data_IF_773907166902
#
_entry.id   IF_773907166902
#
_cell.length_a   1.000
_cell.length_b   1.000
_cell.length_c   1.000
_cell.angle_alpha   90.00
_cell.angle_beta   90.00
_cell.angle_gamma   90.00
#
_symmetry.space_group_name_H-M   'P 1'
#
loop_
_entity.id
_entity.type
_entity.pdbx_description
1 polymer ?
#
# COMPACT_ATOMS: atom_id res chain seq x y z
N UNK A 1 -16.01 28.28 -51.95
CA UNK A 1 -15.99 27.12 -51.31
C UNK A 1 -15.06 27.19 -50.10
N UNK A 2 -15.44 27.55 -49.05
CA UNK A 2 -14.42 27.73 -47.56
C UNK A 2 -14.18 26.39 -46.72
N UNK A 3 -13.41 25.71 -47.16
CA UNK A 3 -13.55 24.75 -46.29
C UNK A 3 -12.74 25.33 -44.84
N UNK A 4 -13.83 25.28 -43.47
CA UNK A 4 -13.05 25.54 -42.37
C UNK A 4 -12.55 23.95 -41.60
N UNK A 5 -11.47 23.80 -41.35
CA UNK A 5 -10.87 23.12 -40.83
C UNK A 5 -11.23 23.03 -39.18
N UNK A 6 -12.20 22.27 -38.66
CA UNK A 6 -12.28 22.69 -37.01
C UNK A 6 -10.74 21.55 -36.66
N UNK A 7 -9.78 22.00 -35.94
CA UNK A 7 -9.04 21.90 -35.29
C UNK A 7 -9.42 21.57 -33.60
N UNK A 8 -9.86 20.25 -33.53
CA UNK A 8 -9.95 19.76 -32.50
C UNK A 8 -8.74 19.36 -31.52
N UNK A 9 -9.06 20.52 -30.34
CA UNK A 9 -7.89 20.48 -29.09
C UNK A 9 -8.44 19.04 -28.65
N UNK A 10 -7.39 17.86 -28.09
CA UNK A 10 -7.67 17.15 -27.55
C UNK A 10 -6.73 17.48 -26.06
N UNK A 11 -7.83 17.96 -25.24
CA UNK A 11 -7.72 18.50 -23.55
C UNK A 11 -7.29 17.13 -23.22
N UNK A 12 -5.58 16.48 -22.92
CA UNK A 12 -4.97 15.46 -22.26
C UNK A 12 -5.14 15.62 -20.83
N UNK A 13 -6.27 15.22 -20.13
CA UNK A 13 -6.55 15.43 -18.70
C UNK A 13 -5.29 14.59 -17.73
N UNK A 14 -4.39 15.10 -16.89
CA UNK A 14 -3.33 14.74 -16.18
C UNK A 14 -4.32 13.49 -15.39
N UNK A 15 -3.95 12.22 -15.44
CA UNK A 15 -3.99 11.15 -14.68
C UNK A 15 -3.78 11.53 -12.88
N UNK A 16 -4.45 12.06 -12.61
CA UNK A 16 -4.36 12.07 -11.24
C UNK A 16 -3.68 10.68 -10.73
N UNK A 17 -2.79 10.41 -10.01
CA UNK A 17 -2.50 9.06 -9.79
C UNK A 17 -3.18 8.65 -8.27
N UNK A 18 -4.13 7.89 -8.60
CA UNK A 18 -4.96 7.70 -7.08
C UNK A 18 -4.04 7.57 -5.71
N UNK A 19 -3.89 8.87 -5.17
CA UNK A 19 -3.69 8.80 -3.47
C UNK A 19 -4.69 8.38 -2.78
N UNK A 20 -4.68 7.70 -1.88
CA UNK A 20 -5.68 7.38 -0.89
C UNK A 20 -6.31 8.54 -0.39
N UNK A 21 -7.75 8.51 0.29
CA UNK A 21 -8.01 9.77 0.51
C UNK A 21 -8.01 9.42 2.06
N UNK A 22 -7.75 10.83 2.63
CA UNK A 22 -7.92 10.86 3.96
C UNK A 22 -8.93 10.64 4.74
N UNK A 23 -9.35 10.29 6.02
CA UNK A 23 -10.25 10.28 6.48
C UNK A 23 -10.25 8.94 7.54
N UNK A 24 -11.24 8.34 8.06
CA UNK A 24 -11.30 6.72 8.95
C UNK A 24 -10.95 6.31 8.31
N UNK A 25 -10.47 4.60 8.32
CA UNK A 25 -10.15 3.57 7.57
C UNK A 25 -10.06 2.33 8.36
N UNK A 26 -11.08 1.30 8.09
CA UNK A 26 -10.86 0.22 8.69
C UNK A 26 -10.49 -0.92 7.85
N UNK A 27 -9.32 -1.51 8.36
CA UNK A 27 -8.16 -2.59 8.11
C UNK A 27 -8.69 -3.80 8.57
N UNK A 28 -8.34 -4.63 7.75
CA UNK A 28 -8.12 -5.98 8.06
C UNK A 28 -6.93 -6.90 7.33
N UNK A 29 -6.20 -7.44 8.62
CA UNK A 29 -5.07 -7.91 8.29
C UNK A 29 -4.90 -9.88 8.51
N UNK A 30 -4.08 -10.01 7.57
CA UNK A 30 -4.37 -11.68 7.71
C UNK A 30 -3.27 -12.07 7.30
N UNK A 31 -2.41 -12.81 8.38
CA UNK A 31 -1.20 -13.30 8.54
C UNK A 31 -0.75 -14.69 8.08
N UNK A 32 -0.46 -15.39 7.34
CA UNK A 32 -0.42 -16.62 7.24
C UNK A 32 1.62 -17.02 7.17
N UNK A 33 1.95 -17.98 7.69
CA UNK A 33 3.03 -18.91 7.81
C UNK A 33 2.70 -20.42 7.76
N UNK A 34 4.09 -20.97 7.04
CA UNK A 34 4.36 -22.23 7.27
C UNK A 34 4.32 -22.83 8.52
N UNK A 35 2.87 -23.92 8.62
CA UNK A 35 2.80 -24.37 10.02
C UNK A 35 1.68 -24.12 10.91
N UNK A 36 1.52 -22.80 10.16
CA UNK A 36 0.44 -21.56 11.01
C UNK A 36 -1.08 -22.56 10.74
N UNK A 37 -1.83 -22.76 12.12
CA UNK A 37 -3.11 -22.96 11.97
C UNK A 37 -3.89 -21.94 11.48
N UNK A 38 -5.29 -22.06 10.89
CA UNK A 38 -6.22 -21.30 10.23
C UNK A 38 -5.67 -19.83 11.03
N UNK A 39 -5.86 -18.96 9.75
CA UNK A 39 -5.34 -17.52 9.96
C UNK A 39 -6.87 -16.79 10.93
N UNK A 40 -6.82 -16.27 11.90
CA UNK A 40 -7.27 -15.34 11.83
C UNK A 40 -7.57 -14.08 11.54
N UNK A 41 -8.22 -13.02 10.67
CA UNK A 41 -8.32 -11.93 10.76
C UNK A 41 -8.58 -10.65 11.80
N UNK A 42 -7.37 -9.92 11.74
CA UNK A 42 -7.28 -8.76 12.58
C UNK A 42 -7.72 -7.28 12.20
N UNK A 43 -8.69 -6.92 12.97
CA UNK A 43 -9.20 -5.64 12.35
C UNK A 43 -8.86 -4.30 13.43
N UNK A 44 -8.53 -3.28 12.54
CA UNK A 44 -8.24 -2.17 13.38
C UNK A 44 -8.91 -0.62 12.30
N UNK A 45 -9.22 0.19 13.82
CA UNK A 45 -9.59 1.62 12.60
C UNK A 45 -8.27 2.53 13.11
N UNK A 46 -8.17 2.97 11.60
CA UNK A 46 -7.40 4.36 12.20
C UNK A 46 -7.63 5.87 11.15
N UNK A 47 -7.47 7.22 11.97
CA UNK A 47 -7.49 7.68 11.22
C UNK A 47 -6.77 8.29 10.51
N UNK A 48 -6.52 8.47 9.15
CA UNK A 48 -4.95 8.37 8.63
C UNK A 48 -5.33 10.34 8.02
N UNK A 49 -4.31 10.57 8.41
CA UNK A 49 -3.94 12.36 7.54
C UNK A 49 -3.88 12.50 6.30
N UNK A 50 -4.09 13.59 5.56
CA UNK A 50 -3.39 14.01 4.23
C UNK A 50 -1.79 13.31 4.02
N UNK A 51 -1.26 13.98 5.18
CA UNK A 51 0.03 13.56 4.77
C UNK A 51 0.58 11.82 4.66
N UNK A 52 -0.03 11.33 5.35
CA UNK A 52 -0.03 9.79 5.71
C UNK A 52 -0.35 9.33 4.06
N UNK A 53 -1.72 9.83 3.67
CA UNK A 53 -2.47 9.37 2.51
C UNK A 53 -1.22 9.33 1.37
N UNK A 54 -0.43 10.46 1.30
CA UNK A 54 0.55 10.42 0.27
C UNK A 54 1.58 9.72 0.13
N UNK A 55 1.71 8.56 1.31
CA UNK A 55 2.74 8.38 1.48
C UNK A 55 2.58 6.60 2.22
N UNK A 56 2.34 6.04 0.78
CA UNK A 56 1.46 4.48 1.43
C UNK A 56 2.62 3.57 2.06
N UNK A 57 3.63 3.89 1.83
CA UNK A 57 4.68 2.97 2.34
C UNK A 57 4.90 3.48 4.12
N UNK A 58 4.43 4.31 4.53
CA UNK A 58 4.54 4.68 6.08
C UNK A 58 3.51 4.23 6.91
N UNK A 59 2.34 3.56 6.43
CA UNK A 59 1.46 3.25 7.18
C UNK A 59 2.05 1.39 8.04
N UNK A 60 2.86 0.77 7.36
CA UNK A 60 3.34 -0.17 7.71
C UNK A 60 4.40 -0.41 9.28
N UNK A 61 4.80 1.09 9.33
CA UNK A 61 5.54 1.12 10.51
C UNK A 61 5.11 0.56 11.69
N UNK A 62 5.69 -1.07 11.29
CA UNK A 62 5.92 -1.75 12.46
C UNK A 62 6.82 -1.44 13.26
N UNK A 63 6.55 -1.09 15.28
CA UNK A 63 7.81 -0.02 15.82
C UNK A 63 8.83 -1.60 16.05
N UNK A 64 8.38 -2.90 15.39
CA UNK A 64 8.44 -4.34 16.10
C UNK A 64 10.34 -4.22 15.16
N UNK A 65 9.79 -3.90 13.58
CA UNK A 65 10.84 -3.92 12.44
C UNK A 65 12.20 -2.98 13.11
N UNK A 66 13.19 -4.10 12.64
CA UNK A 66 14.63 -3.69 12.56
C UNK A 66 14.89 -2.39 11.71
N UNK A 67 15.94 -2.05 12.58
CA UNK A 67 15.95 0.03 12.22
C UNK A 67 16.74 0.23 10.82
N UNK A 68 17.21 -0.77 10.56
CA UNK A 68 18.17 -1.28 9.31
C UNK A 68 17.30 -1.11 7.81
N UNK A 69 16.03 -1.88 7.74
CA UNK A 69 15.42 -2.22 6.75
C UNK A 69 15.16 -1.17 5.78
N UNK A 70 15.99 -1.28 4.68
CA UNK A 70 15.45 -0.64 3.70
C UNK A 70 14.85 -0.61 2.42
N UNK A 71 14.38 0.03 1.87
CA UNK A 71 13.75 -0.11 0.16
C UNK A 71 14.55 -0.24 -0.91
N UNK A 72 14.65 -1.24 -1.40
CA UNK A 72 15.93 -1.85 -2.20
C UNK A 72 14.94 -1.49 -4.11
N UNK A 73 14.02 -1.70 -3.82
CA UNK A 73 13.53 -1.19 -5.09
C UNK A 73 12.06 -0.73 -4.94
N UNK A 74 11.45 0.23 -5.61
CA UNK A 74 10.02 0.80 -5.70
C UNK A 74 9.93 0.89 -7.50
N UNK A 75 8.51 0.66 -7.11
CA UNK A 75 7.87 0.86 -8.59
C UNK A 75 6.83 1.55 -8.36
N UNK A 76 5.88 2.45 -8.81
CA UNK A 76 5.08 3.56 -8.65
C UNK A 76 4.34 3.22 -9.67
N UNK A 77 3.27 3.04 -9.91
CA UNK A 77 1.72 3.14 -10.84
C UNK A 77 0.92 4.28 -10.73
N UNK A 78 -0.39 4.51 -11.48
CA UNK A 78 -1.22 5.14 -11.27
C UNK A 78 -2.34 4.98 -9.89
N UNK A 79 -2.46 3.54 -9.57
CA UNK A 79 -2.95 2.71 -8.74
C UNK A 79 -2.56 1.97 -8.02
N UNK A 80 -1.20 1.59 -8.21
CA UNK A 80 -0.38 0.23 -7.33
C UNK A 80 1.00 0.82 -7.53
N UNK A 81 1.24 0.12 -6.02
CA UNK A 81 3.03 0.15 -6.04
C UNK A 81 3.27 -0.97 -5.63
N UNK A 82 4.57 -1.43 -5.86
CA UNK A 82 5.07 -2.56 -5.98
C UNK A 82 6.70 -1.86 -4.96
N UNK A 83 7.72 -2.84 -3.72
CA UNK A 83 8.44 -2.63 -3.55
C UNK A 83 9.65 -3.83 -2.97
N UNK A 84 10.51 -3.86 -3.16
CA UNK A 84 11.41 -4.89 -2.19
C UNK A 84 12.07 -4.31 -1.37
N UNK A 85 12.68 -4.96 -0.05
CA UNK A 85 13.11 -4.54 0.82
C UNK A 85 14.23 -5.56 1.55
N UNK A 86 14.97 -5.17 2.39
CA UNK A 86 16.13 -5.69 3.17
C UNK A 86 16.29 -5.18 4.37
N UNK A 87 16.79 -5.85 4.95
CA UNK A 87 17.33 -6.12 6.32
C UNK A 87 18.60 -6.51 6.81
N UNK A 88 19.49 -5.74 6.53
CA UNK A 88 20.83 -6.51 6.27
C UNK A 88 21.46 -6.91 7.78
N UNK A 89 20.61 -6.31 9.36
CA UNK A 89 20.84 -6.94 10.74
C UNK A 89 20.25 -8.40 10.85
N UNK A 90 19.43 -8.56 10.26
CA UNK A 90 18.31 -9.89 10.22
C UNK A 90 18.80 -11.42 8.82
N UNK A 91 19.22 -10.43 8.11
CA UNK A 91 19.01 -11.51 6.93
C UNK A 91 17.99 -11.26 6.02
N UNK A 92 16.78 -10.23 6.40
CA UNK A 92 15.29 -10.70 5.99
C UNK A 92 15.65 -10.78 4.97
N UNK A 93 14.35 -10.50 3.70
CA UNK A 93 14.32 -10.01 2.74
C UNK A 93 12.51 -9.66 2.26
N UNK A 94 12.08 -8.46 1.88
CA UNK A 94 10.10 -8.76 1.58
C UNK A 94 10.13 -8.29 0.39
N UNK A 95 9.35 -9.10 0.19
CA UNK A 95 8.21 -8.17 -1.12
C UNK A 95 7.25 -7.51 -1.31
N UNK A 96 6.51 -6.97 -1.47
CA UNK A 96 4.97 -6.46 -1.28
C UNK A 96 4.49 -5.66 -2.56
N UNK A 97 3.47 -5.69 -2.57
CA UNK A 97 2.76 -4.62 -3.58
C UNK A 97 1.44 -4.36 -2.62
N UNK A 98 0.94 -3.00 -3.32
CA UNK A 98 -0.45 -2.45 -2.83
C UNK A 98 -1.12 -1.43 -4.11
N UNK A 99 -2.69 -1.92 -4.17
CA UNK A 99 -3.55 -1.43 -5.12
C UNK A 99 -4.35 -0.54 -4.05
N UNK A 100 -4.61 0.89 -4.80
CA UNK A 100 -5.85 1.74 -4.22
C UNK A 100 -6.88 2.33 -5.15
N UNK A 101 -8.01 2.44 -4.57
CA UNK A 101 -8.79 3.27 -4.92
C UNK A 101 -9.37 4.38 -4.17
N UNK A 102 -10.38 5.16 -4.60
CA UNK A 102 -10.52 6.19 -3.77
C UNK A 102 -11.00 5.83 -2.57
N UNK A 103 -11.63 4.66 -1.88
CA UNK A 103 -12.50 4.60 -0.82
C UNK A 103 -11.77 3.10 -0.03
N UNK A 104 -10.91 2.41 -1.37
CA UNK A 104 -10.24 0.89 -0.66
C UNK A 104 -9.11 0.86 -0.82
N UNK A 105 -8.34 -0.02 -0.26
CA UNK A 105 -6.82 -0.30 -0.57
C UNK A 105 -6.90 -2.26 -0.26
N UNK A 106 -5.58 -2.83 -1.05
CA UNK A 106 -5.23 -3.67 -1.17
C UNK A 106 -4.00 -3.93 -1.15
N UNK A 107 -3.01 -4.78 -0.16
CA UNK A 107 -2.20 -5.25 -0.08
C UNK A 107 -1.49 -6.42 0.28
N UNK A 108 -0.10 -7.04 -0.48
CA UNK A 108 0.10 -8.10 -0.06
C UNK A 108 1.29 -7.95 0.22
N UNK A 109 2.41 -8.65 0.95
CA UNK A 109 3.61 -8.84 1.59
C UNK A 109 4.18 -10.15 1.88
N UNK A 110 5.42 -10.43 1.28
CA UNK A 110 5.88 -11.61 1.84
C UNK A 110 7.28 -11.44 2.64
N UNK A 111 7.61 -11.38 3.84
CA UNK A 111 8.67 -11.54 3.88
C UNK A 111 9.19 -12.74 4.91
N UNK A 112 10.35 -13.03 4.46
CA UNK A 112 11.02 -14.18 4.66
C UNK A 112 12.57 -13.96 4.82
N UNK A 113 13.37 -14.80 5.03
CA UNK A 113 15.26 -15.20 4.85
C UNK A 113 15.90 -15.37 6.21
N UNK A 114 17.45 -15.36 6.36
CA UNK A 114 17.88 -15.35 7.66
C UNK A 114 17.48 -16.55 8.93
N UNK A 115 16.81 -16.17 9.67
CA UNK A 115 16.32 -17.21 10.57
C UNK A 115 15.11 -17.04 10.98
N UNK A 116 14.23 -16.32 10.24
CA UNK A 116 12.93 -16.09 10.15
C UNK A 116 12.11 -16.65 9.36
N UNK A 117 10.86 -17.50 9.53
CA UNK A 117 9.58 -17.81 9.10
C UNK A 117 9.18 -17.35 7.90
N UNK A 118 8.93 -17.40 6.72
CA UNK A 118 8.13 -16.90 5.69
C UNK A 118 6.68 -16.66 5.95
N UNK A 119 6.65 -15.46 6.32
CA UNK A 119 5.59 -14.67 6.46
C UNK A 119 4.59 -13.95 5.22
N UNK A 120 3.20 -13.86 4.90
CA UNK A 120 2.71 -13.66 4.01
C UNK A 120 1.29 -12.80 4.94
N UNK A 121 1.49 -11.75 4.48
CA UNK A 121 0.65 -11.20 4.76
C UNK A 121 0.04 -10.28 4.32
N UNK A 122 -1.82 -10.23 4.07
CA UNK A 122 -2.69 -9.54 3.25
C UNK A 122 -3.42 -8.83 4.29
N UNK A 123 -3.35 -7.17 3.41
CA UNK A 123 -4.29 -6.61 4.28
C UNK A 123 -5.34 -5.77 3.12
N UNK A 124 -6.39 -5.71 3.55
CA UNK A 124 -7.43 -4.83 3.02
C UNK A 124 -8.22 -3.58 3.83
N UNK A 125 -8.24 -2.61 3.38
CA UNK A 125 -8.75 -1.10 3.87
C UNK A 125 -10.07 -0.75 2.90
N UNK A 126 -11.05 -0.10 3.87
CA UNK A 126 -11.93 0.92 3.48
C UNK A 126 -12.19 2.38 4.22
N UNK A 127 -12.36 3.34 3.55
CA UNK A 127 -12.87 4.38 4.17
C UNK A 127 -14.08 4.69 4.64
N UNK A 128 -14.17 4.65 5.59
CA UNK A 128 -15.40 4.63 6.38
C UNK A 128 -15.67 6.14 6.40
N UNK A 129 -15.14 7.46 6.23
CA UNK A 129 -15.66 8.73 6.26
C UNK A 129 -14.65 9.72 6.42
N UNK A 130 -15.24 10.92 6.83
CA UNK A 130 -14.35 11.63 7.59
C UNK A 130 -13.76 11.40 9.16
N UNK A 131 -12.74 11.47 9.49
CA UNK A 131 -11.84 11.35 10.88
C UNK A 131 -13.11 11.91 11.66
N UNK A 132 -13.30 11.24 13.00
CA UNK A 132 -14.42 11.58 13.85
C UNK A 132 -13.16 12.24 14.99
N UNK A 133 -13.63 13.60 15.73
CA UNK A 133 -13.18 14.36 16.43
C UNK A 133 -12.84 13.42 17.32
#
# INVERSE_FOLDING_TARGET
MRALLALLLVVATPALAQEMEPGEWEFQIVVTAPGMPKPQPMGYRNCMTAEQAKDPLHWGGNPSQPTDCRITTLKKGPDAISWKMECPSTGMNGVGSARFGRGSMQSETQVGGGNSVDLRTKTTGRRLGPCTP
#
